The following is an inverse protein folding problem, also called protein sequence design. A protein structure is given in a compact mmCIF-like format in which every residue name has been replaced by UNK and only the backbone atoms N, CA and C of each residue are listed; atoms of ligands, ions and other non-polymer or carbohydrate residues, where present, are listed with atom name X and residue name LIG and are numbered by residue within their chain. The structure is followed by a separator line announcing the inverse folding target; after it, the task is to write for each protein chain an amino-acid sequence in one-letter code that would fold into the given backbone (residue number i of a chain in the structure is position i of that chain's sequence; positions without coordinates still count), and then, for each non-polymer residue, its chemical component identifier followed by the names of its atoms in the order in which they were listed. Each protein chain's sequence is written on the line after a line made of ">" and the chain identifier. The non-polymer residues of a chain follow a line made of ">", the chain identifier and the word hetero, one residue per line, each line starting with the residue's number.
data_IF_679001388008
#
_entry.id   IF_679001388008
#
_cell.length_a   1.000
_cell.length_b   1.000
_cell.length_c   1.000
_cell.angle_alpha   90.00
_cell.angle_beta   90.00
_cell.angle_gamma   90.00
#
_symmetry.space_group_name_H-M   'P 1'
#
loop_
_entity.id
_entity.type
_entity.pdbx_description
1 polymer ?
#
# COMPACT_ATOMS: atom_id res chain seq x y z
N UNK A 1 -8.44 10.26 5.88
CA UNK A 1 -7.48 8.87 6.40
C UNK A 1 -7.95 8.04 5.84
N UNK A 2 -6.77 7.25 5.26
CA UNK A 2 -6.59 5.84 4.53
C UNK A 2 -7.74 4.70 4.85
N UNK A 3 -8.22 4.34 3.97
CA UNK A 3 -9.31 2.65 4.60
C UNK A 3 -8.11 1.96 5.37
N UNK A 4 -8.61 1.36 5.88
CA UNK A 4 -7.70 -0.27 6.98
C UNK A 4 -8.96 -1.47 6.99
N UNK A 5 -7.64 -2.25 6.58
CA UNK A 5 -8.53 -3.78 7.17
C UNK A 5 -7.67 -4.35 8.14
N UNK A 6 -8.55 -4.53 9.28
CA UNK A 6 -8.14 -5.48 10.74
C UNK A 6 -7.92 -6.65 10.88
N UNK A 7 -7.05 -7.24 10.77
CA UNK A 7 -7.08 -8.79 11.13
C UNK A 7 -6.74 -9.63 11.83
N UNK A 8 -6.88 -10.21 13.27
CA UNK A 8 -6.41 -10.85 14.30
C UNK A 8 -6.50 -12.37 14.25
N UNK A 9 -5.01 -12.88 13.78
CA UNK A 9 -4.68 -14.21 13.78
C UNK A 9 -4.66 -15.04 15.13
N UNK A 10 -5.00 -15.85 15.50
CA UNK A 10 -5.20 -16.60 16.21
C UNK A 10 -4.30 -17.88 16.51
N UNK A 11 -3.25 -18.13 17.03
CA UNK A 11 -2.49 -19.64 16.66
C UNK A 11 -2.27 -19.92 18.52
N UNK A 12 -2.54 -21.62 18.36
CA UNK A 12 -2.90 -22.48 19.55
C UNK A 12 -1.51 -23.27 18.97
N UNK A 13 -1.00 -23.32 20.27
CA UNK A 13 0.09 -24.09 20.03
C UNK A 13 0.12 -25.91 20.72
N UNK A 14 0.62 -27.04 20.55
CA UNK A 14 0.30 -28.28 20.91
C UNK A 14 0.39 -28.09 22.42
N UNK A 15 1.26 -26.88 22.98
CA UNK A 15 1.07 -26.90 25.22
C UNK A 15 -0.36 -26.01 25.24
N UNK A 16 -1.07 -25.93 24.18
CA UNK A 16 -2.31 -24.85 24.59
C UNK A 16 -2.04 -23.50 25.05
N UNK A 17 -0.88 -23.23 24.63
CA UNK A 17 -0.61 -21.71 24.28
C UNK A 17 -1.17 -20.86 23.34
N UNK A 18 -1.91 -19.92 23.23
CA UNK A 18 -2.20 -18.91 22.44
C UNK A 18 -1.01 -17.85 22.09
N UNK A 19 -1.06 -17.35 20.74
CA UNK A 19 -0.27 -16.29 20.32
C UNK A 19 -1.77 -15.62 19.62
N UNK A 20 -1.92 -14.31 19.23
CA UNK A 20 -2.65 -13.20 18.64
C UNK A 20 -1.27 -12.34 17.89
N UNK A 21 -1.91 -12.52 16.75
CA UNK A 21 -1.34 -11.50 16.10
C UNK A 21 -2.50 -10.77 15.15
N UNK A 22 -1.91 -9.58 15.37
CA UNK A 22 -2.87 -8.54 14.97
C UNK A 22 -1.75 -7.47 13.39
N UNK A 23 -2.87 -7.90 12.64
CA UNK A 23 -2.38 -7.05 11.25
C UNK A 23 -2.85 -6.20 10.88
N UNK A 24 -2.81 -4.76 10.14
CA UNK A 24 -3.56 -4.01 9.80
C UNK A 24 -2.90 -3.50 8.48
N UNK A 25 -3.60 -3.46 7.63
CA UNK A 25 -3.16 -3.07 6.07
C UNK A 25 -3.83 -1.73 6.16
N UNK A 26 -3.34 -1.11 5.42
CA UNK A 26 -3.86 0.53 5.15
C UNK A 26 -4.11 0.56 3.34
N UNK A 27 -5.52 0.97 2.56
CA UNK A 27 -5.53 0.84 1.64
C UNK A 27 -5.25 2.52 1.33
N UNK A 28 -4.66 2.72 0.16
CA UNK A 28 -4.28 4.17 -0.59
C UNK A 28 -4.86 4.00 -2.04
N UNK A 29 -5.71 4.71 -2.27
CA UNK A 29 -5.74 4.82 -3.66
C UNK A 29 -4.75 6.07 -4.14
N UNK A 30 -4.56 6.30 -5.69
CA UNK A 30 -3.26 6.73 -6.63
C UNK A 30 -3.70 8.21 -6.22
N UNK A 31 -4.59 8.73 -5.80
CA UNK A 31 -5.06 10.36 -5.44
C UNK A 31 -4.02 10.55 -4.07
N UNK A 32 -4.58 9.75 -3.06
CA UNK A 32 -4.49 9.88 -1.66
C UNK A 32 -2.77 9.81 -1.63
N UNK A 33 -2.14 8.81 -2.29
CA UNK A 33 -0.91 8.69 -2.88
C UNK A 33 -0.12 10.19 -3.37
N UNK A 34 -0.67 10.42 -4.73
CA UNK A 34 -0.54 11.73 -4.82
C UNK A 34 -0.39 12.87 -3.86
N UNK A 35 -1.39 12.92 -2.94
CA UNK A 35 -1.44 14.26 -2.27
C UNK A 35 -0.60 14.33 -0.85
N UNK A 36 -0.40 12.89 -0.56
CA UNK A 36 0.94 12.94 0.09
C UNK A 36 2.47 13.08 -0.16
N UNK A 37 2.68 12.27 -1.47
CA UNK A 37 3.79 12.97 -2.38
C UNK A 37 4.13 14.16 -2.35
N UNK A 38 2.78 15.20 -2.41
CA UNK A 38 3.01 16.54 -3.17
C UNK A 38 3.46 17.31 -1.66
N UNK A 39 2.77 16.76 -0.33
CA UNK A 39 2.88 17.27 1.10
C UNK A 39 4.56 17.11 1.71
N UNK A 40 5.10 15.95 0.77
CA UNK A 40 6.32 15.58 1.03
C UNK A 40 7.33 16.73 0.08
N UNK A 41 6.86 17.61 -0.84
CA UNK A 41 7.75 18.25 -1.84
C UNK A 41 8.10 17.31 -3.44
N UNK A 42 6.86 16.37 -3.28
CA UNK A 42 6.98 15.66 -4.69
C UNK A 42 5.78 15.62 -5.07
N UNK A 43 6.52 15.63 -6.87
CA UNK A 43 5.09 15.77 -8.06
C UNK A 43 5.21 14.19 -8.42
N UNK A 44 3.71 13.70 -8.37
CA UNK A 44 3.84 12.50 -9.12
C UNK A 44 4.03 12.31 -10.51
N UNK A 45 4.60 11.88 -11.32
CA UNK A 45 4.96 12.15 -12.55
C UNK A 45 4.11 10.52 -13.15
N UNK A 46 4.75 9.25 -12.98
CA UNK A 46 3.90 8.49 -13.77
C UNK A 46 3.64 7.23 -12.79
N UNK A 47 2.99 6.22 -13.33
CA UNK A 47 3.16 5.08 -12.32
C UNK A 47 2.50 3.79 -13.29
N UNK A 48 3.07 2.99 -13.12
CA UNK A 48 3.64 2.03 -13.67
C UNK A 48 3.03 0.38 -13.21
N UNK A 49 2.12 -0.35 -13.88
CA UNK A 49 2.85 -2.03 -13.46
C UNK A 49 3.85 -2.55 -13.65
N UNK A 50 4.60 -2.46 -14.27
CA UNK A 50 5.81 -3.17 -15.16
C UNK A 50 7.29 -1.50 -15.12
N UNK A 51 7.82 -1.17 -14.08
CA UNK A 51 8.73 -0.10 -14.33
C UNK A 51 9.40 -0.19 -15.21
N UNK A 52 9.02 1.06 -16.17
CA UNK A 52 9.41 1.97 -17.47
C UNK A 52 9.11 0.79 -18.76
N UNK A 53 8.00 0.06 -18.51
CA UNK A 53 7.67 -0.46 -19.71
C UNK A 53 6.25 -0.98 -19.72
N UNK A 54 5.13 -0.62 -18.66
CA UNK A 54 3.79 -0.99 -19.28
C UNK A 54 3.27 0.10 -18.04
N UNK A 55 2.56 1.45 -17.96
CA UNK A 55 1.38 1.84 -17.58
C UNK A 55 0.52 1.24 -17.03
N UNK A 56 0.19 2.01 -16.04
CA UNK A 56 -0.49 1.27 -14.74
C UNK A 56 -2.27 1.34 -15.09
N UNK A 57 -3.06 0.49 -14.75
CA UNK A 57 -4.47 0.27 -15.60
C UNK A 57 -5.03 -0.70 -14.11
N UNK A 58 -6.29 -0.34 -14.11
CA UNK A 58 -7.01 -0.68 -12.97
C UNK A 58 -7.33 -2.40 -12.92
N UNK A 59 -7.24 -2.96 -11.93
CA UNK A 59 -7.42 -4.43 -11.98
C UNK A 59 -5.74 -4.89 -12.01
N UNK A 60 -4.63 -4.08 -12.08
CA UNK A 60 -3.51 -4.43 -12.29
C UNK A 60 -2.64 -4.55 -10.89
N UNK A 61 -2.04 -5.46 -10.35
CA UNK A 61 -2.02 -6.31 -8.63
C UNK A 61 -0.54 -5.36 -8.04
N UNK A 62 0.04 -4.29 -9.43
CA UNK A 62 1.09 -3.36 -8.18
C UNK A 62 1.27 -2.23 -8.93
N UNK A 63 1.02 -0.87 -8.12
CA UNK A 63 1.19 0.50 -8.90
C UNK A 63 2.73 0.77 -8.46
N UNK A 64 3.56 1.22 -9.55
CA UNK A 64 4.60 1.52 -9.04
C UNK A 64 4.95 2.99 -9.37
N UNK A 65 5.02 3.56 -8.34
CA UNK A 65 4.98 5.27 -8.59
C UNK A 65 6.53 5.58 -8.81
N UNK A 66 6.37 6.80 -10.03
CA UNK A 66 7.40 7.30 -10.25
C UNK A 66 7.51 8.96 -9.76
N UNK A 67 7.97 9.34 -8.87
CA UNK A 67 8.01 10.97 -8.67
C UNK A 67 9.09 11.48 -8.37
N UNK A 68 8.88 13.35 -9.06
CA UNK A 68 9.94 14.19 -8.70
C UNK A 68 9.76 14.93 -7.67
N UNK A 69 10.96 15.43 -7.29
CA UNK A 69 11.36 16.00 -6.72
C UNK A 69 10.58 18.09 -6.98
N UNK A 70 9.71 18.68 -6.48
CA UNK A 70 9.38 19.87 -7.20
C UNK A 70 10.65 21.17 -7.23
#
# INVERSE_FOLDING_TARGET
>A
MPARIEAETEFTSPDGTTEIRKGIDYIYSINEMQEMLQSAGLALDKVYSIPGRMPFTLGEPRAYLVARKK
#
